data_IF_623436650753
#
_entry.id   IF_623436650753
#
_cell.length_a   1.000
_cell.length_b   1.000
_cell.length_c   1.000
_cell.angle_alpha   90.00
_cell.angle_beta   90.00
_cell.angle_gamma   90.00
#
_symmetry.space_group_name_H-M   'P 1'
#
loop_
_entity.id
_entity.type
_entity.pdbx_description
1 polymer ?
#
# COMPACT_ATOMS: atom_id res chain seq x y z
N UNK A 1 -2.12 13.11 -24.65
CA UNK A 1 -2.31 11.75 -24.24
C UNK A 1 -0.48 11.28 -24.15
N UNK A 2 -0.04 11.08 -22.80
CA UNK A 2 0.84 10.83 -22.78
C UNK A 2 1.55 9.38 -23.93
N UNK A 3 2.46 9.69 -24.62
CA UNK A 3 3.09 8.72 -25.18
C UNK A 3 3.77 7.26 -24.25
N UNK A 4 3.27 7.10 -23.32
CA UNK A 4 3.61 5.54 -22.20
C UNK A 4 3.22 4.23 -23.70
N UNK A 5 4.52 3.24 -23.73
CA UNK A 5 4.18 2.47 -24.34
C UNK A 5 3.32 1.23 -23.42
N UNK A 6 2.29 0.10 -23.76
CA UNK A 6 1.63 -0.20 -22.95
C UNK A 6 2.80 -1.41 -22.79
N UNK A 7 3.97 -1.95 -23.38
CA UNK A 7 4.98 -2.61 -22.90
C UNK A 7 6.06 -1.54 -22.55
N UNK A 8 6.64 -2.33 -20.87
CA UNK A 8 7.44 -1.95 -20.50
C UNK A 8 8.70 -2.90 -19.75
N UNK A 9 9.68 -2.88 -19.77
CA UNK A 9 11.12 -3.86 -18.78
C UNK A 9 11.21 -3.33 -17.60
N UNK A 10 11.13 -4.00 -16.60
CA UNK A 10 11.56 -3.88 -15.49
C UNK A 10 12.88 -3.16 -15.07
N UNK A 11 13.84 -2.86 -15.93
CA UNK A 11 15.08 -2.95 -16.11
C UNK A 11 14.90 -1.76 -16.48
N UNK A 12 14.13 -1.20 -17.25
CA UNK A 12 14.10 0.86 -17.57
C UNK A 12 13.79 1.46 -16.55
N UNK A 13 13.12 0.91 -15.50
CA UNK A 13 12.47 1.83 -14.22
C UNK A 13 13.24 2.02 -13.48
N UNK A 14 13.66 3.31 -13.06
CA UNK A 14 14.40 3.46 -11.28
C UNK A 14 13.79 2.94 -10.31
N UNK A 15 14.40 2.73 -9.59
CA UNK A 15 13.80 2.17 -8.12
C UNK A 15 13.75 3.47 -7.61
N UNK A 16 12.46 3.53 -6.84
CA UNK A 16 12.10 4.88 -5.83
C UNK A 16 12.24 3.46 -4.62
N UNK A 17 12.99 5.00 -3.56
CA UNK A 17 13.62 3.72 -2.48
C UNK A 17 12.35 4.74 -1.30
N UNK A 18 11.47 3.98 -0.42
CA UNK A 18 10.71 4.93 0.61
C UNK A 18 11.31 4.54 1.78
N UNK A 19 12.13 4.98 3.03
CA UNK A 19 12.41 4.64 4.34
C UNK A 19 11.55 5.89 5.36
N UNK A 20 11.64 5.23 6.46
CA UNK A 20 11.16 5.85 7.59
C UNK A 20 11.88 6.00 8.77
N UNK A 21 12.26 4.41 9.04
CA UNK A 21 13.82 4.63 10.08
C UNK A 21 14.44 3.27 9.62
N UNK A 22 14.99 2.57 10.59
CA UNK A 22 16.07 1.65 10.18
C UNK A 22 15.16 0.34 9.73
N UNK A 23 14.15 -0.03 9.87
CA UNK A 23 13.42 -1.12 10.03
C UNK A 23 11.78 -0.74 8.56
N UNK A 24 11.43 0.32 8.44
CA UNK A 24 10.85 0.75 7.54
C UNK A 24 11.28 1.19 5.93
N UNK A 25 11.97 -0.15 5.50
CA UNK A 25 12.59 0.76 4.09
C UNK A 25 12.36 -0.66 3.09
N UNK A 26 11.39 0.00 1.93
CA UNK A 26 11.21 -0.58 0.43
C UNK A 26 11.66 -0.01 -0.76
N UNK A 27 11.69 -0.45 -1.44
CA UNK A 27 12.35 -0.25 -3.38
C UNK A 27 11.00 -0.28 -3.79
N UNK A 28 10.91 0.59 -5.05
CA UNK A 28 8.97 0.12 -5.18
C UNK A 28 9.67 0.79 -7.03
N UNK A 29 9.25 0.12 -8.20
CA UNK A 29 8.97 0.36 -9.50
C UNK A 29 7.18 0.11 -9.85
N UNK A 30 6.59 1.11 -10.24
CA UNK A 30 5.42 1.93 -10.25
C UNK A 30 5.31 1.21 -11.62
N UNK A 31 4.77 0.07 -11.96
CA UNK A 31 4.79 -0.81 -13.47
C UNK A 31 3.45 -0.25 -14.30
N UNK A 32 2.66 -0.70 -13.17
CA UNK A 32 1.02 -0.45 -13.86
C UNK A 32 1.07 1.54 -14.48
N UNK A 33 1.49 2.62 -13.43
CA UNK A 33 1.74 3.73 -13.54
C UNK A 33 2.48 4.09 -15.13
N UNK A 34 3.79 3.40 -15.58
CA UNK A 34 4.43 3.62 -16.47
C UNK A 34 3.83 3.02 -17.68
N UNK A 35 2.87 1.84 -17.88
CA UNK A 35 2.60 1.23 -18.94
C UNK A 35 1.39 1.87 -19.24
N UNK A 36 0.54 3.08 -18.18
CA UNK A 36 -0.52 3.72 -18.45
C UNK A 36 -1.81 3.20 -18.25
N UNK A 37 -1.79 2.14 -16.83
CA UNK A 37 -3.07 1.57 -16.66
C UNK A 37 -3.61 2.92 -15.57
N UNK A 38 -4.96 2.37 -15.38
CA UNK A 38 -5.68 3.44 -14.90
C UNK A 38 -6.36 3.55 -13.65
N UNK A 39 -7.39 1.59 -13.68
CA UNK A 39 -7.86 1.20 -12.54
C UNK A 39 -7.08 -0.22 -12.11
N UNK A 40 -5.94 -0.37 -12.46
CA UNK A 40 -4.88 -1.48 -11.92
C UNK A 40 -4.24 -1.15 -11.47
N UNK A 41 -3.68 -0.93 -10.39
CA UNK A 41 -2.61 -0.66 -9.67
C UNK A 41 -1.40 -2.04 -9.98
N UNK A 42 -0.41 -1.86 -10.08
CA UNK A 42 0.64 -2.92 -9.98
C UNK A 42 1.81 -2.51 -9.83
N UNK A 43 2.84 -2.99 -8.82
CA UNK A 43 3.85 -2.40 -8.42
C UNK A 43 5.50 -3.64 -8.65
N UNK A 44 6.49 -3.99 -8.62
CA UNK A 44 7.32 -4.30 -7.93
C UNK A 44 8.37 -3.59 -7.05
N UNK A 45 7.91 -4.53 -6.15
CA UNK A 45 8.59 -4.18 -4.32
C UNK A 45 9.81 -5.14 -4.62
N UNK A 46 10.91 -5.07 -3.17
CA UNK A 46 12.15 -5.38 -2.89
C UNK A 46 12.57 -4.63 -1.71
N UNK A 47 12.32 -5.62 -0.62
CA UNK A 47 11.97 -5.39 0.53
C UNK A 47 13.60 -6.06 1.32
N UNK A 48 14.29 -5.37 1.86
CA UNK A 48 15.60 -5.62 2.27
C UNK A 48 15.32 -6.79 3.30
N UNK A 49 16.44 -7.38 3.55
CA UNK A 49 16.34 -8.04 4.72
C UNK A 49 16.02 -7.69 6.22
N UNK A 50 15.64 -7.98 7.10
CA UNK A 50 14.97 -7.42 8.43
C UNK A 50 14.21 -6.21 8.53
N UNK A 51 13.62 -6.03 7.21
CA UNK A 51 12.96 -4.63 6.99
C UNK A 51 11.44 -4.69 6.49
N UNK A 52 10.48 -4.15 7.32
CA UNK A 52 9.00 -3.85 6.79
C UNK A 52 9.07 -3.14 5.95
N UNK A 53 7.74 -3.43 4.83
CA UNK A 53 7.18 -2.55 3.81
C UNK A 53 6.75 -1.14 3.94
N UNK A 54 5.65 -1.57 4.95
CA UNK A 54 4.35 -0.50 5.22
C UNK A 54 3.86 -0.55 6.79
N UNK A 55 3.38 0.20 7.51
CA UNK A 55 3.06 0.00 8.83
C UNK A 55 1.49 -1.31 8.43
N UNK A 56 1.52 -1.54 9.71
CA UNK A 56 0.23 -3.38 9.77
C UNK A 56 -1.09 -2.23 9.11
N UNK A 57 -1.84 -2.59 8.39
CA UNK A 57 -2.77 -1.53 7.94
C UNK A 57 -3.71 -2.55 6.81
N UNK A 58 -4.65 -2.00 6.77
CA UNK A 58 -5.79 -2.45 6.28
C UNK A 58 -6.43 -1.15 5.17
N UNK A 59 -6.95 -1.70 3.55
CA UNK A 59 -7.96 -1.37 3.15
C UNK A 59 -9.46 -1.41 2.90
N UNK A 60 -9.94 -0.04 3.11
CA UNK A 60 -11.94 0.27 3.28
C UNK A 60 -12.10 0.32 1.76
N UNK A 61 -11.87 0.60 0.51
CA UNK A 61 -12.35 1.27 -0.75
C UNK A 61 -11.65 0.42 -1.61
N UNK A 62 -10.22 -0.57 -1.26
CA UNK A 62 -9.12 -0.85 -2.67
C UNK A 62 -8.60 -2.59 -1.90
N UNK A 63 -9.09 -3.50 -2.61
CA UNK A 63 -8.51 -4.54 -2.36
C UNK A 63 -7.13 -4.54 -2.75
N UNK A 64 -6.56 -5.66 -2.84
CA UNK A 64 -4.87 -5.25 -2.83
C UNK A 64 -4.55 -6.92 -2.84
N UNK A 65 -3.42 -7.56 -3.54
CA UNK A 65 -3.09 -8.92 -3.45
C UNK A 65 -1.39 -8.73 -3.37
N UNK A 66 -0.56 -9.39 -3.61
CA UNK A 66 1.13 -10.06 -3.30
C UNK A 66 0.99 -10.98 -4.02
N UNK A 67 2.34 -11.38 -4.98
CA UNK A 67 2.94 -12.77 -5.76
C UNK A 67 4.05 -12.46 -5.42
N UNK A 68 4.62 -13.41 -4.50
CA UNK A 68 6.06 -13.17 -4.17
C UNK A 68 6.73 -13.83 -5.51
N UNK A 69 7.88 -12.99 -5.71
CA UNK A 69 8.70 -13.40 -7.09
C UNK A 69 9.98 -14.13 -6.74
N UNK A 70 10.79 -13.56 -5.44
CA UNK A 70 12.18 -13.90 -4.88
C UNK A 70 12.00 -13.70 -4.12
N UNK A 71 12.50 -14.94 -2.65
CA UNK A 71 13.11 -14.41 -1.36
C UNK A 71 11.53 -15.43 -0.82
N UNK A 72 11.78 -15.16 0.61
CA UNK A 72 11.28 -15.58 1.79
C UNK A 72 10.78 -14.21 2.59
N UNK A 73 9.64 -14.60 3.39
CA UNK A 73 9.60 -13.61 4.40
C UNK A 73 8.45 -14.13 5.57
N UNK A 74 7.77 -13.20 6.47
CA UNK A 74 6.72 -13.43 6.97
C UNK A 74 5.70 -12.30 6.49
N UNK A 75 4.00 -12.79 6.78
CA UNK A 75 3.36 -11.62 6.24
C UNK A 75 2.40 -11.59 7.97
N UNK A 76 2.01 -10.63 8.17
CA UNK A 76 1.01 -10.54 9.35
C UNK A 76 -0.26 -10.75 8.86
N UNK A 77 -1.04 -10.78 8.99
CA UNK A 77 -2.48 -11.50 8.36
C UNK A 77 -3.35 -11.83 9.35
N UNK A 78 -4.30 -10.45 9.64
CA UNK A 78 -5.76 -10.87 10.46
C UNK A 78 -4.75 -10.84 11.91
N UNK A 79 -4.16 -10.32 12.28
CA UNK A 79 -2.97 -10.65 13.79
C UNK A 79 -2.14 -11.90 13.89
N UNK A 80 -2.39 -12.76 12.67
CA UNK A 80 -1.54 -13.75 12.75
C UNK A 80 0.03 -14.05 11.66
N UNK A 81 0.83 -14.68 12.30
CA UNK A 81 1.98 -14.75 11.77
C UNK A 81 2.06 -15.86 10.54
N UNK A 82 2.23 -15.59 9.07
CA UNK A 82 2.36 -16.55 8.26
C UNK A 82 3.46 -16.37 7.04
N UNK A 83 4.66 -17.63 7.48
CA UNK A 83 5.37 -18.14 6.45
C UNK A 83 5.03 -17.33 4.93
N UNK A 84 5.80 -16.85 4.13
CA UNK A 84 5.65 -16.57 2.94
C UNK A 84 7.07 -16.96 2.09
N UNK A 85 6.89 -17.62 0.63
CA UNK A 85 8.19 -17.73 -0.38
C UNK A 85 8.05 -17.37 -1.49
N UNK A 86 8.62 -17.66 -2.59
CA UNK A 86 8.48 -17.59 -3.97
C UNK A 86 7.38 -18.47 -4.62
N UNK A 87 6.56 -18.36 -5.22
CA UNK A 87 5.45 -18.52 -5.77
C UNK A 87 3.82 -18.18 -5.27
N UNK A 88 4.04 -17.46 -3.39
CA UNK A 88 2.75 -17.53 -3.10
C UNK A 88 2.33 -16.01 -3.34
N UNK A 89 0.92 -16.18 -3.43
CA UNK A 89 -0.34 -15.27 -3.67
C UNK A 89 -1.18 -15.04 -2.65
N UNK A 90 -1.30 -13.87 -2.67
CA UNK A 90 -1.79 -13.54 -1.11
C UNK A 90 -2.81 -12.32 -1.50
N UNK A 91 -4.32 -12.70 -1.17
CA UNK A 91 -5.30 -11.78 -1.46
C UNK A 91 -5.97 -11.11 -0.23
N UNK A 92 -5.74 -9.54 0.03
CA UNK A 92 -6.11 -8.63 0.72
C UNK A 92 -7.28 -8.07 0.20
N UNK A 93 -8.74 -8.68 0.98
CA UNK A 93 -9.56 -8.10 0.43
C UNK A 93 -10.48 -6.85 1.29
N UNK A 94 -11.25 -5.84 1.65
CA UNK A 94 -11.26 -4.73 2.03
C UNK A 94 -12.20 -4.99 3.01
N UNK A 95 -11.25 -5.72 4.03
CA UNK A 95 -11.72 -6.04 5.37
C UNK A 95 -10.52 -5.96 6.36
N UNK A 96 -11.12 -5.53 7.70
CA UNK A 96 -10.31 -5.28 8.99
C UNK A 96 -9.49 -7.01 9.22
N UNK A 97 -10.02 -7.89 9.02
CA UNK A 97 -9.82 -9.48 9.18
C UNK A 97 -8.41 -9.89 8.19
N UNK A 98 -8.39 -8.51 6.67
CA UNK A 98 -7.15 -8.17 6.05
C UNK A 98 -6.16 -7.27 6.13
N UNK A 99 -6.08 -6.96 7.43
CA UNK A 99 -4.83 -6.39 7.86
C UNK A 99 -3.45 -6.88 8.04
N UNK A 100 -2.67 -6.26 6.80
CA UNK A 100 -1.73 -6.81 6.89
C UNK A 100 -0.14 -6.42 6.91
N UNK A 101 1.02 -6.94 7.36
CA UNK A 101 1.98 -6.47 6.99
C UNK A 101 2.96 -7.61 6.25
N UNK A 102 4.04 -7.12 5.38
CA UNK A 102 5.21 -7.86 4.77
C UNK A 102 6.58 -7.38 5.60
N UNK A 103 7.16 -8.71 6.01
CA UNK A 103 8.38 -8.47 6.79
C UNK A 103 9.06 -9.76 6.50
N UNK A 104 10.16 -8.63 5.76
CA UNK A 104 11.58 -9.64 5.56
C UNK A 104 12.43 -10.31 6.21
N UNK A 105 11.97 -11.36 6.73
CA UNK A 105 12.84 -12.58 8.18
C UNK A 105 13.97 -13.61 7.37
N UNK A 106 13.99 -13.04 6.27
CA UNK A 106 15.23 -13.65 5.24
C UNK A 106 16.22 -13.47 5.55
N UNK A 107 17.29 -13.48 4.66
CA UNK A 107 18.62 -13.33 4.54
C UNK A 107 18.60 -12.74 3.18
N UNK A 108 18.08 -12.62 2.42
CA UNK A 108 18.49 -12.35 1.03
C UNK A 108 16.96 -11.00 0.52
N UNK A 109 17.19 -10.26 -0.18
CA UNK A 109 16.31 -9.33 -0.84
C UNK A 109 14.72 -10.38 -0.96
N UNK A 110 13.69 -9.84 -0.46
CA UNK A 110 12.09 -10.27 -0.92
C UNK A 110 11.14 -9.55 -1.63
N UNK A 111 11.44 -9.57 -3.08
CA UNK A 111 10.87 -9.30 -3.89
C UNK A 111 9.73 -10.02 -4.11
N UNK A 112 8.78 -9.13 -4.50
CA UNK A 112 7.04 -9.11 -5.15
C UNK A 112 6.25 -8.14 -5.70
N UNK A 113 5.46 -8.73 -6.82
CA UNK A 113 4.12 -7.91 -7.18
C UNK A 113 3.09 -7.49 -6.31
N UNK A 114 2.92 -6.42 -6.13
CA UNK A 114 1.91 -5.92 -5.80
C UNK A 114 0.76 -5.25 -6.20
N UNK A 115 -0.72 -5.75 -6.36
CA UNK A 115 -1.73 -5.28 -7.18
C UNK A 115 -2.94 -4.47 -6.40
N UNK A 116 -3.28 -3.48 -6.71
CA UNK A 116 -4.31 -2.95 -5.78
C UNK A 116 -5.67 -2.55 -7.12
N UNK A 117 -7.10 -2.36 -7.04
CA UNK A 117 -8.02 -1.70 -7.90
C UNK A 117 -7.98 -0.29 -7.67
N UNK A 118 -6.86 0.48 -7.36
CA UNK A 118 -7.26 1.83 -7.66
C UNK A 118 -8.34 2.48 -7.05
N UNK A 119 -9.01 2.35 -6.46
CA UNK A 119 -10.43 2.87 -6.29
C UNK A 119 -10.03 4.21 -5.22
N UNK A 120 -10.77 4.99 -5.74
CA UNK A 120 -11.39 6.24 -4.74
C UNK A 120 -12.84 7.00 -4.74
N UNK A 121 -12.82 7.43 -3.49
CA UNK A 121 -12.01 7.48 -2.10
C UNK A 121 -11.76 5.96 -1.48
N UNK A 122 -10.40 6.09 -0.62
CA UNK A 122 -9.79 5.00 -0.19
C UNK A 122 -9.73 5.32 1.24
N UNK A 123 -10.10 4.50 2.27
CA UNK A 123 -10.03 4.85 3.73
C UNK A 123 -8.77 3.51 4.42
N UNK A 124 -8.10 4.17 4.63
CA UNK A 124 -6.92 3.19 5.25
C UNK A 124 -6.70 3.20 6.86
N UNK A 125 -7.10 1.92 7.55
CA UNK A 125 -6.81 1.52 8.76
C UNK A 125 -5.21 1.05 9.41
N UNK A 126 -4.91 2.11 10.40
CA UNK A 126 -3.66 1.08 11.08
C UNK A 126 -3.71 0.99 12.30
N UNK A 127 -4.14 -0.72 12.36
CA UNK A 127 -4.37 -1.01 14.09
C UNK A 127 -3.49 -0.96 15.16
N UNK A 128 -2.13 -0.92 14.76
CA UNK A 128 -0.64 -0.57 15.62
C UNK A 128 -0.46 0.66 16.11
N UNK A 129 -1.53 1.30 15.14
CA UNK A 129 -0.90 3.26 15.73
C UNK A 129 -2.66 3.93 16.00
N UNK A 130 -3.31 2.92 15.88
CA UNK A 130 -4.82 3.39 16.39
C UNK A 130 -4.88 4.47 15.32
N UNK A 131 -4.69 4.60 14.06
CA UNK A 131 -5.09 5.70 13.80
C UNK A 131 -6.14 5.32 12.03
N UNK A 132 -6.23 6.00 11.22
CA UNK A 132 -7.46 6.01 9.92
C UNK A 132 -6.42 7.21 8.89
N UNK A 133 -5.95 6.84 7.58
CA UNK A 133 -5.88 7.72 6.77
C UNK A 133 -7.02 8.01 5.69
N UNK A 134 -7.32 9.23 4.57
CA UNK A 134 -8.21 9.54 3.85
C UNK A 134 -7.32 10.32 2.84
N UNK A 135 -7.88 9.10 1.62
CA UNK A 135 -7.22 9.49 0.37
C UNK A 135 -8.41 9.64 -0.26
N UNK A 136 -8.71 10.63 -1.46
CA UNK A 136 -9.00 11.00 -2.45
C UNK A 136 -8.09 11.95 -3.69
N UNK A 137 -9.12 11.62 -4.82
CA UNK A 137 -8.00 12.31 -6.15
C UNK A 137 -7.33 11.47 -6.66
N UNK A 138 -6.59 10.49 -6.10
CA UNK A 138 -5.78 9.04 -6.22
C UNK A 138 -5.72 8.73 -5.07
N UNK A 139 -5.84 7.40 -5.23
CA UNK A 139 -5.95 6.24 -4.06
C UNK A 139 -4.31 6.05 -3.79
N UNK A 140 -3.58 5.69 -2.48
CA UNK A 140 -2.83 4.69 -2.05
C UNK A 140 -1.93 4.11 -3.04
N UNK A 141 -0.73 4.30 -3.65
CA UNK A 141 0.27 3.91 -4.85
C UNK A 141 -0.11 4.56 -5.92
N UNK A 142 -0.90 5.73 -6.04
CA UNK A 142 -1.31 6.51 -7.45
C UNK A 142 -0.78 7.79 -7.09
N UNK A 143 -0.61 8.45 -7.95
CA UNK A 143 -0.24 9.74 -7.99
C UNK A 143 -0.21 10.93 -6.92
N UNK A 144 0.45 11.32 -6.46
CA UNK A 144 0.53 11.96 -5.00
C UNK A 144 -0.03 13.89 -5.07
N UNK A 145 0.55 14.24 -6.27
CA UNK A 145 -0.01 15.70 -6.96
C UNK A 145 -1.76 15.33 -7.55
N UNK A 146 -1.93 14.54 -7.60
CA UNK A 146 -3.28 14.21 -7.82
C UNK A 146 -4.67 14.23 -6.58
N UNK A 147 -3.78 13.99 -5.06
CA UNK A 147 -4.77 13.90 -3.93
C UNK A 147 -5.72 15.10 -3.79
N UNK A 148 -6.44 15.05 -3.45
CA UNK A 148 -7.35 16.24 -3.44
C UNK A 148 -7.29 16.63 -1.45
N UNK A 149 -7.90 14.89 -0.98
CA UNK A 149 -7.38 14.65 0.24
C UNK A 149 -6.01 13.95 0.66
N UNK A 150 -5.35 13.76 1.62
CA UNK A 150 -4.03 13.31 1.87
C UNK A 150 -3.71 13.33 3.47
N UNK A 151 -4.97 12.64 4.44
CA UNK A 151 -4.70 13.37 5.63
C UNK A 151 -4.68 11.66 6.67
N UNK A 152 -4.44 11.92 8.18
CA UNK A 152 -4.31 10.72 9.10
C UNK A 152 -4.74 11.83 10.04
N UNK A 153 -5.96 10.65 11.21
CA UNK A 153 -6.73 11.12 12.48
C UNK A 153 -6.30 9.95 13.24
N UNK A 154 -6.18 10.24 14.64
CA UNK A 154 -6.89 9.44 15.49
C UNK A 154 -7.75 8.79 15.32
N UNK A 155 -7.77 7.24 14.86
CA UNK A 155 -9.48 6.82 15.37
C UNK A 155 -10.51 6.82 16.19
N UNK A 156 -9.64 7.59 17.28
CA UNK A 156 -10.80 7.99 18.41
C UNK A 156 -11.31 10.00 18.32
N UNK A 157 -10.36 10.17 16.64
CA UNK A 157 -11.31 11.55 16.55
C UNK A 157 -12.29 12.05 16.30
N UNK A 158 -13.06 11.48 17.02
CA UNK A 158 -15.29 12.02 16.67
C UNK A 158 -15.24 13.48 16.88
N UNK A 159 -15.82 14.37 16.34
CA UNK A 159 -16.42 15.20 16.61
C UNK A 159 -18.21 14.84 15.96
N UNK A 160 -18.80 15.48 16.82
CA UNK A 160 -20.41 15.88 15.96
C UNK A 160 -20.51 16.50 14.66
N UNK A 161 -21.21 15.93 13.79
CA UNK A 161 -21.08 17.02 12.32
C UNK A 161 -21.84 17.94 12.61
N UNK A 162 -22.65 18.33 13.57
CA UNK A 162 -22.93 20.12 14.35
C UNK A 162 -21.95 20.73 14.75
N UNK A 163 -20.84 20.54 15.38
CA UNK A 163 -20.15 20.67 16.17
C UNK A 163 -19.38 22.17 15.32
N UNK A 164 -19.62 23.71 15.70
CA UNK A 164 -18.96 24.35 15.25
C UNK A 164 -19.61 24.84 14.02
N UNK A 165 -21.21 24.46 13.47
CA UNK A 165 -22.01 24.84 12.94
C UNK A 165 -22.88 25.76 13.43
N UNK A 166 -23.12 26.69 13.00
CA UNK A 166 -24.02 27.73 13.47
C UNK A 166 -25.09 28.15 12.43
N UNK A 167 -26.55 28.20 12.99
CA UNK A 167 -27.56 28.33 12.26
C UNK A 167 -27.42 29.75 11.89
N UNK A 168 -26.91 31.08 11.66
CA UNK A 168 -26.70 32.01 11.35
C UNK A 168 -25.78 32.81 10.14
N UNK A 169 -26.51 32.50 8.92
CA UNK A 169 -26.47 33.30 7.98
C UNK A 169 -27.61 34.70 8.06
#
# INVERSE_FOLDING_TARGET
>A
MSDSSPVIHTNDLPWTEQAHDAKFRVRRKPLSKAAGNQKLGCSLYELPPGCRAYPYHYHLGNEEAIYVLEGSGTLRLGGEEIAIATGDYVAFPTSESAAHQLINTGDTPLRYLCFSTMSEPDVVAYPDSDKVGIFTGAAPGGAKEQRTLNKFFPADAEVNCWEGETGSQ
#
